data_IF_402687695884
#
_entry.id   IF_402687695884
#
_cell.length_a   1.000
_cell.length_b   1.000
_cell.length_c   1.000
_cell.angle_alpha   90.00
_cell.angle_beta   90.00
_cell.angle_gamma   90.00
#
_symmetry.space_group_name_H-M   'P 1'
#
loop_
_entity.id
_entity.type
_entity.pdbx_description
1 polymer ?
#
# COMPACT_ATOMS: atom_id res chain seq x y z
N UNK A 1 21.13 -13.56 -49.41
CA UNK A 1 21.33 -13.74 -47.88
C UNK A 1 20.98 -12.25 -46.99
N UNK A 2 21.29 -11.36 -47.06
CA UNK A 2 21.00 -10.04 -46.15
C UNK A 2 19.59 -9.26 -45.76
N UNK A 3 18.59 -9.61 -46.79
CA UNK A 3 17.27 -8.98 -45.90
C UNK A 3 17.01 -9.85 -44.86
N UNK A 4 17.37 -11.37 -44.61
CA UNK A 4 16.68 -11.93 -43.65
C UNK A 4 17.57 -12.02 -42.25
N UNK A 5 19.14 -11.03 -42.16
CA UNK A 5 19.46 -10.67 -41.33
C UNK A 5 18.77 -9.73 -40.76
N UNK A 6 18.13 -8.67 -41.78
CA UNK A 6 17.63 -7.24 -41.18
C UNK A 6 16.77 -7.23 -40.81
N UNK A 7 15.86 -8.40 -41.22
CA UNK A 7 14.47 -8.33 -40.46
C UNK A 7 14.63 -9.34 -39.48
N UNK A 8 15.39 -10.24 -39.40
CA UNK A 8 15.73 -10.88 -37.54
C UNK A 8 16.46 -9.51 -37.03
N UNK A 9 16.96 -8.43 -37.09
CA UNK A 9 17.30 -7.33 -36.64
C UNK A 9 16.00 -6.88 -36.02
N UNK A 10 15.59 -6.40 -37.18
CA UNK A 10 14.42 -5.85 -36.69
C UNK A 10 13.05 -6.33 -35.78
N UNK A 11 13.28 -7.59 -35.73
CA UNK A 11 12.17 -8.47 -34.80
C UNK A 11 13.02 -8.12 -33.61
N UNK A 12 14.47 -8.46 -33.12
CA UNK A 12 15.21 -8.17 -32.16
C UNK A 12 14.43 -7.05 -31.47
N UNK A 13 14.79 -5.77 -32.20
CA UNK A 13 14.93 -4.75 -31.55
C UNK A 13 13.70 -4.60 -31.19
N UNK A 14 12.53 -5.24 -31.77
CA UNK A 14 10.79 -4.71 -31.04
C UNK A 14 10.47 -5.39 -29.84
N UNK A 15 11.30 -6.19 -30.17
CA UNK A 15 11.16 -7.51 -28.79
C UNK A 15 12.47 -6.68 -27.78
N UNK A 16 12.78 -6.22 -27.67
CA UNK A 16 13.54 -5.00 -26.79
C UNK A 16 12.88 -4.14 -26.39
N UNK A 17 12.44 -3.53 -27.35
CA UNK A 17 11.38 -2.32 -26.75
C UNK A 17 10.44 -2.67 -26.34
N UNK A 18 9.82 -3.96 -26.29
CA UNK A 18 8.55 -4.58 -25.67
C UNK A 18 8.56 -4.87 -24.11
N UNK A 19 10.51 -5.28 -23.87
CA UNK A 19 10.64 -6.03 -22.53
C UNK A 19 10.64 -4.42 -22.15
N UNK A 20 11.36 -3.90 -22.40
CA UNK A 20 11.95 -1.86 -21.77
C UNK A 20 10.21 -2.06 -21.08
N UNK A 21 9.27 -1.78 -22.27
CA UNK A 21 7.89 -1.06 -22.17
C UNK A 21 7.13 -2.00 -20.78
N UNK A 22 7.24 -3.20 -20.98
CA UNK A 22 6.78 -4.72 -19.84
C UNK A 22 7.51 -4.12 -18.56
N UNK A 23 8.47 -3.79 -18.56
CA UNK A 23 9.05 -3.18 -16.72
C UNK A 23 8.99 -2.18 -16.39
N UNK A 24 8.51 -1.05 -17.40
CA UNK A 24 8.42 0.49 -16.87
C UNK A 24 6.50 0.55 -16.57
N UNK A 25 6.11 -1.18 -16.73
CA UNK A 25 4.51 -0.96 -16.94
C UNK A 25 4.32 -2.00 -15.27
N UNK A 26 3.29 -1.43 -14.27
CA UNK A 26 2.70 -2.21 -13.56
C UNK A 26 2.06 -3.77 -13.75
N UNK A 27 2.07 -4.54 -13.44
CA UNK A 27 2.05 -6.26 -13.98
C UNK A 27 0.92 -6.42 -14.08
N UNK A 28 -0.07 -5.68 -13.08
CA UNK A 28 -1.58 -6.27 -12.94
C UNK A 28 -2.28 -5.60 -14.65
N UNK A 29 -1.71 -4.33 -15.23
CA UNK A 29 -2.17 -3.72 -16.74
C UNK A 29 -1.72 -4.94 -17.78
N UNK A 30 -0.78 -5.68 -17.80
CA UNK A 30 -0.03 -6.80 -18.44
C UNK A 30 -0.54 -8.33 -18.00
N UNK A 31 -2.10 -8.58 -18.27
CA UNK A 31 -2.51 -10.01 -17.96
C UNK A 31 -2.13 -11.12 -19.25
N UNK A 32 -0.77 -11.02 -19.61
CA UNK A 32 -0.46 -11.83 -20.73
C UNK A 32 1.08 -11.31 -21.03
N UNK A 33 1.63 -12.45 -21.59
CA UNK A 33 3.30 -12.62 -21.95
C UNK A 33 2.87 -11.82 -23.26
N UNK A 34 1.77 -11.56 -24.36
CA UNK A 34 1.80 -11.34 -26.05
C UNK A 34 1.90 -10.10 -25.97
N UNK A 35 2.02 -9.44 -27.42
CA UNK A 35 2.16 -7.99 -27.74
C UNK A 35 0.98 -7.48 -27.70
N UNK A 36 -0.13 -8.00 -27.96
CA UNK A 36 -1.11 -7.27 -27.85
C UNK A 36 -1.40 -6.15 -26.36
N UNK A 37 -1.79 -7.90 -25.09
CA UNK A 37 -1.35 -7.72 -24.05
C UNK A 37 -0.33 -6.23 -23.11
N UNK A 38 0.78 -6.45 -23.73
CA UNK A 38 1.80 -5.43 -23.35
C UNK A 38 1.33 -4.04 -23.90
N UNK A 39 1.01 -4.03 -24.99
CA UNK A 39 0.12 -2.65 -25.92
C UNK A 39 -0.53 -2.07 -25.12
N UNK A 40 -1.79 -3.14 -25.00
CA UNK A 40 -3.36 -2.70 -24.14
C UNK A 40 -2.95 -2.15 -22.68
N UNK A 41 -2.30 -2.85 -21.90
CA UNK A 41 -1.91 -2.69 -20.56
C UNK A 41 -1.36 -1.39 -20.47
N UNK A 42 -0.41 -0.73 -21.20
CA UNK A 42 0.58 0.28 -21.36
C UNK A 42 -0.79 1.35 -21.26
N UNK A 43 -1.15 1.11 -22.08
CA UNK A 43 -2.60 2.79 -22.76
C UNK A 43 -3.54 2.28 -22.15
N UNK A 44 -4.00 1.34 -21.04
CA UNK A 44 -4.67 1.51 -19.79
C UNK A 44 -4.04 2.65 -18.83
N UNK A 45 -2.75 1.93 -18.28
CA UNK A 45 -1.98 2.83 -17.42
C UNK A 45 -1.49 4.09 -17.90
N UNK A 46 -1.50 4.43 -18.90
CA UNK A 46 -0.99 5.93 -19.33
C UNK A 46 -2.61 6.76 -19.33
N UNK A 47 -3.41 6.07 -19.50
CA UNK A 47 -4.76 6.84 -19.36
C UNK A 47 -4.98 7.07 -18.08
N UNK A 48 -5.07 6.48 -16.98
CA UNK A 48 -4.86 6.79 -15.82
C UNK A 48 -3.94 7.52 -15.11
N UNK A 49 -3.03 7.48 -15.25
CA UNK A 49 -1.54 8.71 -14.90
C UNK A 49 -2.48 9.62 -15.54
N UNK A 50 -2.91 9.95 -17.00
CA UNK A 50 -3.44 11.32 -17.36
C UNK A 50 -4.55 11.67 -16.12
N UNK A 51 -5.19 10.76 -15.90
CA UNK A 51 -6.88 11.17 -15.34
C UNK A 51 -5.47 11.88 -13.58
N UNK A 52 -5.11 10.68 -13.18
CA UNK A 52 -4.84 11.53 -11.97
C UNK A 52 -4.08 13.01 -12.25
N UNK A 53 -3.53 12.96 -13.50
CA UNK A 53 -2.70 14.62 -13.23
C UNK A 53 -3.73 15.36 -13.32
N UNK A 54 -4.84 15.14 -14.39
CA UNK A 54 -5.48 16.29 -14.45
C UNK A 54 -6.25 16.81 -12.79
N UNK A 55 -6.61 15.56 -12.53
CA UNK A 55 -7.42 15.45 -10.97
C UNK A 55 -6.32 16.47 -9.64
N UNK A 56 -5.21 16.06 -9.78
CA UNK A 56 -3.87 16.94 -9.12
C UNK A 56 -4.20 18.32 -9.06
N UNK A 57 -4.30 18.99 -10.39
CA UNK A 57 -3.84 20.07 -11.18
C UNK A 57 -5.94 20.93 -10.48
N UNK A 58 -6.58 20.09 -11.18
CA UNK A 58 -7.81 20.19 -10.74
C UNK A 58 -8.14 20.85 -8.63
N UNK A 59 -7.18 19.99 -8.05
CA UNK A 59 -6.79 19.68 -6.50
C UNK A 59 -6.17 21.50 -6.37
N UNK A 60 -4.97 21.48 -7.16
CA UNK A 60 -4.49 22.56 -7.02
C UNK A 60 -4.80 23.96 -7.59
N UNK A 61 -5.84 23.80 -8.72
CA UNK A 61 -6.72 25.35 -9.06
C UNK A 61 -7.56 25.77 -7.83
N UNK A 62 -8.04 24.78 -7.11
CA UNK A 62 -8.81 25.08 -6.06
C UNK A 62 -8.33 25.64 -5.08
N UNK A 63 -7.78 25.12 -4.84
CA UNK A 63 -6.67 25.50 -3.63
C UNK A 63 -6.17 26.93 -3.64
N UNK A 64 -5.58 27.48 -5.01
CA UNK A 64 -5.20 28.85 -5.56
C UNK A 64 -6.50 29.57 -5.57
N UNK A 65 -7.45 29.38 -5.33
CA UNK A 65 -8.81 30.17 -5.96
C UNK A 65 -9.44 30.28 -4.70
N UNK A 66 -9.36 29.93 -3.40
CA UNK A 66 -10.37 29.68 -2.36
C UNK A 66 -9.82 31.22 -1.42
N UNK A 67 -10.52 32.16 -1.65
CA UNK A 67 -9.65 33.49 -0.66
C UNK A 67 -9.73 33.24 0.49
N UNK A 68 -9.00 33.45 1.40
CA UNK A 68 -8.72 33.26 2.83
C UNK A 68 -9.51 34.47 3.21
N UNK A 69 -10.35 33.89 4.29
CA UNK A 69 -11.25 34.72 5.16
C UNK A 69 -10.30 35.63 6.02
N UNK A 70 -10.12 37.23 5.67
CA UNK A 70 -8.73 38.04 6.63
C UNK A 70 -9.12 37.88 7.84
N UNK A 71 -8.76 37.66 8.92
CA UNK A 71 -8.51 38.13 10.24
C UNK A 71 -8.31 39.86 10.32
N UNK A 72 -9.39 40.44 10.29
CA UNK A 72 -8.84 41.60 10.48
C UNK A 72 -7.85 41.63 11.93
N UNK A 73 -6.60 43.20 12.20
CA UNK A 73 -6.12 43.07 13.43
C UNK A 73 -6.38 43.63 14.41
N UNK A 74 -5.76 43.17 15.43
CA UNK A 74 -6.48 44.09 17.05
C UNK A 74 -4.92 44.37 17.79
N UNK A 75 -4.29 45.24 17.87
CA UNK A 75 -3.05 46.14 18.69
C UNK A 75 -2.27 44.72 19.30
N UNK A 76 -0.89 44.91 19.58
CA UNK A 76 -0.43 44.31 20.00
C UNK A 76 -0.18 45.24 21.60
N UNK A 77 -0.38 45.03 22.42
CA UNK A 77 0.59 45.56 23.75
C UNK A 77 1.24 44.68 24.31
N UNK A 78 2.42 45.35 24.67
CA UNK A 78 3.89 44.97 25.06
C UNK A 78 3.93 44.62 26.53
N UNK A 79 4.76 43.90 27.01
CA UNK A 79 5.84 43.79 27.90
C UNK A 79 6.56 42.54 28.07
N UNK A 80 7.25 42.76 29.19
CA UNK A 80 8.55 41.86 29.89
C UNK A 80 9.04 40.97 31.38
N UNK A 81 9.20 40.13 30.81
CA UNK A 81 9.68 39.40 32.71
C UNK A 81 9.67 38.19 32.00
N UNK A 82 10.70 37.02 32.18
CA UNK A 82 12.20 37.23 33.10
C UNK A 82 12.01 35.76 34.34
N UNK A 83 12.53 34.85 33.95
CA UNK A 83 13.45 33.99 35.16
C UNK A 83 12.71 33.37 36.09
N UNK A 84 13.53 32.36 36.68
CA UNK A 84 13.52 31.52 37.67
C UNK A 84 12.86 30.14 37.78
N UNK A 85 13.30 29.57 37.87
CA UNK A 85 13.21 27.79 38.25
C UNK A 85 12.73 27.56 40.10
N UNK A 86 12.72 26.38 41.16
CA UNK A 86 12.45 25.29 40.43
C UNK A 86 11.36 24.39 41.02
N UNK A 87 12.09 22.82 40.98
CA UNK A 87 11.05 21.51 41.02
C UNK A 87 11.37 21.37 42.63
N UNK A 88 11.07 20.55 42.95
CA UNK A 88 10.25 19.12 42.55
C UNK A 88 8.61 18.10 43.41
N UNK A 89 7.96 17.58 43.14
CA UNK A 89 8.04 16.48 43.57
C UNK A 89 7.59 15.43 43.12
N UNK A 90 7.89 13.64 43.44
CA UNK A 90 7.40 12.70 42.43
C UNK A 90 6.82 11.43 43.23
N UNK A 91 6.08 11.10 42.81
CA UNK A 91 5.65 9.12 42.91
C UNK A 91 4.73 8.65 41.95
N UNK A 92 5.00 6.85 41.62
CA UNK A 92 4.10 5.90 40.87
C UNK A 92 4.47 5.90 39.59
N UNK A 93 5.44 5.78 38.70
CA UNK A 93 6.17 3.98 38.70
C UNK A 93 4.56 3.34 38.50
N UNK A 94 4.83 1.55 37.61
CA UNK A 94 6.22 1.08 37.35
C UNK A 94 5.25 0.63 35.89
N UNK A 95 6.17 0.28 35.00
CA UNK A 95 7.57 -0.33 34.57
C UNK A 95 7.91 -0.38 33.15
N UNK A 96 8.43 -0.44 32.29
CA UNK A 96 10.02 -0.67 32.20
C UNK A 96 10.39 -2.43 32.01
N UNK A 97 11.74 -2.45 31.25
CA UNK A 97 12.55 -3.84 30.76
C UNK A 97 12.24 -3.96 29.39
N UNK A 98 12.90 -4.37 28.44
CA UNK A 98 14.31 -3.78 28.62
C UNK A 98 15.08 -3.75 27.04
N UNK A 99 16.24 -2.96 26.79
CA UNK A 99 16.53 -2.68 25.29
C UNK A 99 18.62 -3.31 25.47
N UNK A 100 18.49 -4.48 25.00
CA UNK A 100 20.17 -4.37 24.90
C UNK A 100 20.42 -4.99 23.59
N UNK A 101 21.34 -4.30 23.08
CA UNK A 101 22.16 -5.08 21.67
C UNK A 101 23.20 -5.30 21.90
N UNK A 102 23.77 -6.67 21.36
CA UNK A 102 24.73 -7.36 21.44
C UNK A 102 25.28 -8.32 20.03
N UNK A 103 26.27 -7.76 19.66
CA UNK A 103 26.94 -8.32 18.48
C UNK A 103 27.33 -9.71 18.70
N UNK A 104 27.19 -10.33 18.06
CA UNK A 104 27.64 -12.53 18.10
C UNK A 104 26.97 -12.64 16.77
N UNK A 105 28.13 -12.75 15.70
CA UNK A 105 28.08 -13.25 14.55
C UNK A 105 28.38 -14.80 14.06
N UNK A 106 27.27 -15.42 14.12
CA UNK A 106 27.22 -16.94 13.51
C UNK A 106 26.45 -17.24 12.10
N UNK A 107 26.91 -18.21 11.10
CA UNK A 107 26.28 -18.13 9.84
C UNK A 107 25.39 -19.10 9.90
N UNK A 108 23.97 -18.76 10.36
CA UNK A 108 23.15 -19.23 10.15
C UNK A 108 21.93 -18.50 9.62
N UNK A 109 21.39 -17.31 8.73
CA UNK A 109 20.28 -16.27 8.83
C UNK A 109 20.18 -16.58 7.66
N UNK A 110 18.95 -17.58 7.92
CA UNK A 110 17.55 -17.73 7.22
C UNK A 110 16.54 -17.16 7.08
N UNK A 111 16.82 -16.17 6.10
CA UNK A 111 16.22 -14.64 5.40
C UNK A 111 15.09 -15.53 5.39
N UNK A 112 14.36 -14.46 6.35
CA UNK A 112 12.72 -15.35 6.02
C UNK A 112 12.30 -14.23 5.10
N UNK A 113 12.22 -14.84 4.03
CA UNK A 113 11.20 -14.43 3.03
C UNK A 113 9.65 -14.62 3.28
N UNK A 114 9.70 -12.99 3.92
CA UNK A 114 8.74 -12.90 3.96
C UNK A 114 7.58 -13.24 3.06
N UNK A 115 6.12 -13.73 3.61
CA UNK A 115 5.37 -13.60 2.78
C UNK A 115 4.69 -12.62 2.06
N UNK A 116 4.84 -11.57 1.00
CA UNK A 116 4.78 -9.98 1.21
C UNK A 116 3.89 -10.43 -0.05
N UNK A 117 2.69 -9.85 0.35
CA UNK A 117 1.16 -9.89 -0.45
C UNK A 117 1.82 -8.60 -1.25
N UNK A 118 1.07 -8.29 -2.64
CA UNK A 118 1.11 -6.75 -2.87
C UNK A 118 -0.29 -6.77 -2.60
N UNK A 119 -0.51 -5.03 -2.31
CA UNK A 119 -1.56 -5.14 -1.58
C UNK A 119 -2.05 -3.09 -1.96
N UNK A 120 -2.92 -3.42 -3.27
CA UNK A 120 -3.26 -1.91 -2.97
C UNK A 120 -4.76 -1.57 -3.24
N UNK A 121 -4.99 -0.72 -2.53
CA UNK A 121 -6.25 0.15 -2.08
C UNK A 121 -6.77 1.29 -3.38
N UNK A 122 -7.89 1.85 -3.71
CA UNK A 122 -8.55 2.53 -4.37
C UNK A 122 -9.73 2.71 -4.31
N UNK A 123 -10.18 4.29 -4.67
CA UNK A 123 -10.99 4.89 -4.48
C UNK A 123 -12.23 4.74 -5.96
N UNK A 124 -13.52 4.14 -5.48
CA UNK A 124 -14.22 3.87 -6.84
C UNK A 124 -15.43 4.65 -6.32
N UNK A 125 -15.86 6.14 -6.59
CA UNK A 125 -17.09 6.34 -6.49
C UNK A 125 -16.69 6.23 -4.33
N UNK A 126 -18.15 6.13 -3.92
CA UNK A 126 -18.13 6.03 -2.40
C UNK A 126 -17.33 5.22 -1.87
N UNK A 127 -16.42 4.06 -2.71
CA UNK A 127 -16.65 2.40 -2.16
C UNK A 127 -15.33 2.54 -2.33
N UNK A 128 -14.28 1.64 -1.40
CA UNK A 128 -12.95 1.30 -2.05
C UNK A 128 -12.49 0.12 -2.66
N UNK A 129 -11.83 -0.23 -3.24
CA UNK A 129 -11.75 -1.63 -4.12
C UNK A 129 -10.07 -1.97 -3.72
N UNK A 130 -10.03 -2.85 -2.56
CA UNK A 130 -8.95 -3.46 -2.10
C UNK A 130 -8.51 -4.44 -3.32
N UNK A 131 -7.72 -4.63 -3.83
CA UNK A 131 -6.76 -5.73 -4.06
C UNK A 131 -5.86 -6.34 -3.30
N UNK A 132 -6.01 -7.83 -3.00
CA UNK A 132 -4.58 -8.43 -2.16
C UNK A 132 -4.04 -9.54 -2.64
N UNK A 133 -2.62 -9.39 -4.07
CA UNK A 133 -2.08 -10.44 -4.28
C UNK A 133 -1.05 -11.09 -3.84
N UNK A 134 -1.35 -12.45 -3.45
CA UNK A 134 -0.46 -13.35 -2.50
C UNK A 134 -0.83 -14.72 -3.08
N UNK A 135 0.95 -15.42 -2.42
CA UNK A 135 0.34 -17.17 -2.70
C UNK A 135 -0.56 -17.40 -1.58
N UNK A 136 -1.80 -18.46 -2.44
CA UNK A 136 -2.62 -19.37 -1.17
C UNK A 136 -2.46 -19.39 0.21
N UNK A 137 -3.29 -18.39 0.17
CA UNK A 137 -3.29 -17.95 1.96
C UNK A 137 -3.27 -19.18 3.09
N UNK A 138 -2.88 -19.45 4.30
CA UNK A 138 -2.87 -20.36 5.39
C UNK A 138 -4.50 -20.17 5.85
N UNK A 139 -5.28 -21.07 6.37
CA UNK A 139 -6.15 -20.41 6.99
C UNK A 139 -6.24 -19.56 7.90
N UNK A 140 -7.21 -18.68 8.08
CA UNK A 140 -7.45 -17.80 8.63
C UNK A 140 -6.80 -16.50 8.57
N UNK A 141 -6.05 -16.31 7.82
CA UNK A 141 -5.56 -15.13 7.12
C UNK A 141 -6.83 -14.35 6.34
N UNK A 142 -7.90 -14.79 5.71
CA UNK A 142 -8.57 -13.95 5.58
C UNK A 142 -9.58 -13.75 6.44
N UNK A 143 -9.83 -14.18 7.65
CA UNK A 143 -10.64 -13.57 8.52
C UNK A 143 -9.87 -12.87 9.47
N UNK A 144 -8.53 -12.80 9.40
CA UNK A 144 -7.93 -11.45 9.48
C UNK A 144 -8.11 -10.26 8.98
N UNK A 145 -7.76 -10.52 7.69
CA UNK A 145 -8.37 -9.13 6.80
C UNK A 145 -9.72 -8.71 7.28
N UNK A 146 -10.96 -9.51 7.04
CA UNK A 146 -12.15 -9.04 7.51
C UNK A 146 -12.00 -8.62 8.53
N UNK A 147 -11.56 -9.12 10.16
CA UNK A 147 -11.86 -8.23 10.93
C UNK A 147 -11.02 -7.05 11.39
N UNK A 148 -10.58 -6.68 10.47
CA UNK A 148 -9.20 -5.49 10.49
C UNK A 148 -9.80 -4.67 9.74
N UNK A 149 -10.68 -4.77 8.63
CA UNK A 149 -11.58 -4.01 8.04
C UNK A 149 -12.65 -4.04 8.83
N UNK A 150 -13.42 -4.40 9.27
CA UNK A 150 -14.42 -4.08 10.41
C UNK A 150 -14.12 -3.35 11.25
N UNK A 151 -12.91 -3.94 11.91
CA UNK A 151 -12.52 -2.81 13.18
C UNK A 151 -12.16 -1.70 12.50
N UNK A 152 -11.58 -1.45 11.33
CA UNK A 152 -11.17 -0.21 10.52
C UNK A 152 -12.55 0.33 9.90
N UNK A 153 -13.66 0.19 10.19
CA UNK A 153 -15.22 0.55 10.70
C UNK A 153 -15.55 0.74 8.66
N UNK A 154 -15.37 -0.48 7.52
CA UNK A 154 -15.38 -0.70 6.29
C UNK A 154 -16.63 -1.70 6.42
N UNK A 155 -17.48 -1.22 5.59
CA UNK A 155 -18.20 -2.57 5.18
C UNK A 155 -18.69 -3.45 4.07
N UNK A 156 -17.65 -4.62 4.42
CA UNK A 156 -17.32 -5.68 2.44
C UNK A 156 -18.92 -6.20 1.93
N UNK A 157 -18.39 -5.66 1.17
CA UNK A 157 -19.68 -5.51 -0.38
C UNK A 157 -19.55 -6.64 -0.59
N UNK A 158 -18.57 -7.10 -1.01
CA UNK A 158 -18.34 -8.04 -2.07
C UNK A 158 -16.73 -8.70 -2.16
N UNK A 159 -16.59 -10.07 -2.01
CA UNK A 159 -15.02 -10.58 -2.41
C UNK A 159 -15.12 -11.28 -3.19
N UNK A 160 -14.37 -11.28 -4.45
CA UNK A 160 -13.82 -11.87 -5.49
C UNK A 160 -12.27 -12.71 -4.97
N UNK A 161 -12.28 -14.21 -5.07
CA UNK A 161 -11.31 -14.92 -4.93
C UNK A 161 -10.87 -15.52 -6.27
N UNK A 162 -9.83 -15.09 -7.06
CA UNK A 162 -9.34 -15.38 -8.26
C UNK A 162 -8.26 -16.17 -8.20
N UNK A 163 -7.83 -17.43 -8.52
CA UNK A 163 -6.67 -17.95 -8.73
C UNK A 163 -6.00 -17.79 -10.11
N UNK A 164 -4.86 -16.97 -9.87
CA UNK A 164 -4.12 -16.73 -10.85
C UNK A 164 -3.08 -17.86 -11.51
N UNK A 165 -1.92 -17.98 -12.63
CA UNK A 165 -0.94 -18.19 -13.14
C UNK A 165 0.15 -18.18 -11.48
N UNK A 166 0.45 -19.47 -12.02
CA UNK A 166 1.86 -19.58 -10.74
C UNK A 166 1.95 -19.63 -9.33
N UNK A 167 0.60 -20.00 -8.72
CA UNK A 167 0.37 -20.18 -7.39
C UNK A 167 -0.09 -18.88 -6.38
N UNK A 168 -0.44 -17.79 -7.42
CA UNK A 168 -0.58 -16.59 -7.13
C UNK A 168 -2.29 -16.72 -6.90
N UNK A 169 -2.68 -15.82 -5.54
CA UNK A 169 -4.27 -15.50 -5.83
C UNK A 169 -4.82 -14.24 -5.30
N UNK A 170 -5.60 -13.66 -6.36
CA UNK A 170 -5.98 -12.10 -6.59
C UNK A 170 -7.38 -12.28 -5.14
N UNK A 171 -7.01 -12.09 -4.12
CA UNK A 171 -8.30 -11.34 -3.19
C UNK A 171 -9.15 -10.32 -3.72
N UNK A 172 -9.86 -9.65 -4.34
CA UNK A 172 -9.97 -8.45 -4.74
C UNK A 172 -11.70 -8.46 -4.06
N UNK A 173 -11.62 -6.82 -2.75
CA UNK A 173 -12.79 -6.78 -1.79
C UNK A 173 -13.14 -5.47 -2.60
N UNK A 174 -14.50 -5.58 -2.68
CA UNK A 174 -15.06 -4.27 -2.58
C UNK A 174 -15.39 -3.47 -1.20
N UNK A 175 -15.62 -2.58 -0.82
CA UNK A 175 -15.73 -2.51 0.41
C UNK A 175 -15.99 -1.17 0.76
N UNK A 176 -17.23 -0.20 1.15
CA UNK A 176 -17.88 0.62 1.47
C UNK A 176 -17.09 1.46 2.85
N UNK A 177 -16.76 2.76 2.97
CA UNK A 177 -16.14 2.86 3.99
C UNK A 177 -17.84 3.55 5.02
N UNK A 178 -17.56 3.36 6.12
CA UNK A 178 -18.37 3.51 7.24
C UNK A 178 -17.81 5.09 7.82
N UNK A 179 -19.32 5.08 8.66
CA UNK A 179 -19.38 7.23 8.94
C UNK A 179 -18.00 7.29 9.94
N UNK A 180 -17.76 6.12 10.77
CA UNK A 180 -17.01 6.42 12.01
C UNK A 180 -15.31 6.00 10.73
N UNK A 181 -15.42 5.71 10.25
CA UNK A 181 -13.86 4.99 9.66
C UNK A 181 -13.15 6.48 9.96
N UNK A 182 -12.03 6.71 10.05
CA UNK A 182 -11.25 7.24 10.00
C UNK A 182 -9.69 7.45 9.59
N UNK A 183 -9.44 6.18 8.81
CA UNK A 183 -8.23 5.82 8.33
C UNK A 183 -7.66 6.29 6.86
N UNK A 184 -6.68 6.44 6.20
CA UNK A 184 -6.46 6.85 5.42
C UNK A 184 -5.85 5.20 4.72
N UNK A 185 -5.78 5.81 3.08
CA UNK A 185 -5.79 4.61 1.85
C UNK A 185 -4.55 3.73 2.19
N UNK A 186 -3.67 4.68 2.54
CA UNK A 186 -2.67 3.98 3.06
C UNK A 186 -1.92 3.22 4.00
N UNK A 187 -2.67 3.66 4.95
CA UNK A 187 -2.78 3.06 6.08
C UNK A 187 -3.80 1.72 6.07
N UNK A 188 -5.02 1.68 5.60
CA UNK A 188 -6.01 0.58 4.84
C UNK A 188 -4.68 -0.15 4.82
N UNK A 189 -3.62 -0.25 3.40
CA UNK A 189 -2.55 -1.10 2.89
C UNK A 189 -1.69 -1.35 3.87
N UNK A 190 -1.29 -0.74 4.77
CA UNK A 190 -0.40 -0.73 5.73
C UNK A 190 -1.00 -1.73 6.84
N UNK A 191 -1.81 -1.97 7.55
CA UNK A 191 -2.70 -2.34 8.34
C UNK A 191 -2.70 -4.02 7.43
N UNK A 192 -3.46 -4.47 6.20
CA UNK A 192 -3.87 -5.05 5.58
C UNK A 192 -2.01 -6.10 5.04
N UNK A 193 -1.02 -5.37 4.73
CA UNK A 193 0.79 -6.01 4.83
C UNK A 193 1.04 -6.36 5.82
N UNK A 194 0.50 -5.87 7.21
CA UNK A 194 1.06 -6.18 8.31
C UNK A 194 0.63 -7.52 8.82
N UNK A 195 -0.84 -7.76 8.24
CA UNK A 195 -1.44 -9.34 8.82
C UNK A 195 -0.68 -10.48 7.51
N UNK A 196 0.11 -10.12 7.04
CA UNK A 196 0.99 -11.26 6.32
C UNK A 196 2.44 -11.14 6.88
N UNK A 197 2.83 -9.84 7.57
CA UNK A 197 4.50 -10.08 7.97
C UNK A 197 3.64 -10.85 9.79
N UNK A 198 2.91 -10.53 10.59
CA UNK A 198 2.44 -11.80 11.76
C UNK A 198 2.32 -13.11 11.59
N UNK A 199 3.17 -13.70 10.82
CA UNK A 199 2.40 -15.24 10.57
C UNK A 199 3.48 -16.00 11.32
N UNK A 200 3.80 -15.72 12.60
CA UNK A 200 4.75 -16.86 13.25
C UNK A 200 4.31 -16.69 14.95
N UNK A 201 3.21 -16.37 15.29
CA UNK A 201 2.97 -17.03 16.79
C UNK A 201 1.76 -17.60 17.09
N UNK A 202 1.42 -19.40 16.74
CA UNK A 202 0.23 -19.82 17.28
C UNK A 202 0.40 -21.35 17.40
N UNK A 203 1.39 -21.88 18.59
CA UNK A 203 1.53 -22.94 18.62
C UNK A 203 -0.07 -23.12 19.63
N UNK A 204 -0.67 -24.77 19.10
CA UNK A 204 -1.59 -25.36 19.78
C UNK A 204 -1.38 -25.74 21.16
N UNK A 205 -1.97 -25.32 22.79
CA UNK A 205 -1.87 -25.52 23.81
C UNK A 205 -2.07 -27.11 23.05
N UNK A 206 -1.52 -28.46 23.94
CA UNK A 206 -1.95 -30.25 23.97
C UNK A 206 -2.31 -30.43 25.28
N UNK A 207 -3.67 -30.45 25.58
CA UNK A 207 -3.77 -30.50 26.33
C UNK A 207 -4.34 -32.34 26.98
N UNK A 208 -3.40 -33.07 26.86
CA UNK A 208 -3.86 -34.19 27.36
C UNK A 208 -2.59 -34.92 27.83
#
# INVERSE_FOLDING_TARGET
MAHMTVERNRRRQMNEHLKVLRSLTPGFYIKRGDQASIIGGVIEFIQELHQVLQSLEAKKRRKSLSPSPSPHPRPLQQLMASSTTPQPINHGTFSSFDITPSNMELPGGAHCMSRSADVEARLSGSDVILKVISRRMPPGQIAKIVAVLEKLSFDILHLNISSLELDAVLYSFVIKIGLECRVSLEELVFEVQQIFGQASSTQPSHDQ
#
